data_IF_459467018546
#
_entry.id   IF_459467018546
#
_cell.length_a   1.000
_cell.length_b   1.000
_cell.length_c   1.000
_cell.angle_alpha   90.00
_cell.angle_beta   90.00
_cell.angle_gamma   90.00
#
_symmetry.space_group_name_H-M   'P 1'
#
loop_
_entity.id
_entity.type
_entity.pdbx_description
1 polymer ?
#
# COMPACT_ATOMS: atom_id res chain seq x y z
N UNK A 1 30.62 40.21 27.92
CA UNK A 1 29.36 41.19 28.27
C UNK A 1 28.46 41.06 27.38
N UNK A 2 28.36 41.33 26.31
CA UNK A 2 27.79 41.89 24.98
C UNK A 2 27.13 40.43 24.43
N UNK A 3 28.37 39.38 24.40
CA UNK A 3 27.74 37.88 23.72
C UNK A 3 26.85 36.99 24.89
N UNK A 4 27.00 37.30 26.40
CA UNK A 4 25.92 36.95 27.26
C UNK A 4 24.35 37.61 27.80
N UNK A 5 24.82 38.78 27.22
CA UNK A 5 23.83 39.49 27.58
C UNK A 5 22.42 39.20 25.98
N UNK A 6 23.40 38.62 24.81
CA UNK A 6 22.60 38.42 23.06
C UNK A 6 22.15 36.82 23.57
N UNK A 7 22.98 36.09 24.20
CA UNK A 7 22.43 34.71 24.77
C UNK A 7 21.18 34.49 25.79
N UNK A 8 21.45 35.76 26.71
CA UNK A 8 20.10 35.53 27.48
C UNK A 8 18.67 36.38 26.99
N UNK A 9 18.99 37.37 26.36
CA UNK A 9 18.24 37.71 25.33
C UNK A 9 17.22 36.63 24.13
N UNK A 10 18.06 36.14 23.49
CA UNK A 10 17.79 34.56 22.60
C UNK A 10 17.25 34.02 23.59
N UNK A 11 17.64 33.05 24.55
CA UNK A 11 16.76 32.45 25.74
C UNK A 11 15.31 32.91 26.57
N UNK A 12 15.30 33.96 26.38
CA UNK A 12 14.06 35.18 27.24
C UNK A 12 13.09 35.00 25.69
N UNK A 13 13.54 35.08 24.37
CA UNK A 13 12.55 35.35 23.21
C UNK A 13 12.00 33.89 23.40
N UNK A 14 12.83 32.42 23.59
CA UNK A 14 12.62 31.33 23.16
C UNK A 14 11.69 30.90 24.28
N UNK A 15 11.73 31.04 25.41
CA UNK A 15 10.98 31.25 26.97
C UNK A 15 9.75 31.49 26.24
N UNK A 16 9.60 32.46 25.87
CA UNK A 16 8.39 33.82 25.33
C UNK A 16 7.60 32.63 24.80
N UNK A 17 8.37 32.29 23.17
CA UNK A 17 7.59 31.35 21.98
C UNK A 17 7.42 30.19 23.05
N UNK A 18 8.19 29.52 23.69
CA UNK A 18 7.51 28.19 24.43
C UNK A 18 6.29 28.44 25.28
N UNK A 19 5.64 29.53 25.99
CA UNK A 19 4.70 29.95 26.98
C UNK A 19 4.04 29.97 25.95
N UNK A 20 4.01 30.70 24.90
CA UNK A 20 2.56 30.99 23.65
C UNK A 20 2.52 29.90 23.27
N UNK A 21 3.07 28.90 22.94
CA UNK A 21 2.98 27.79 22.46
C UNK A 21 1.75 26.53 23.00
N UNK A 22 1.75 26.32 24.62
CA UNK A 22 1.23 26.12 25.66
C UNK A 22 -0.26 26.76 25.60
N UNK A 23 -0.39 28.43 25.45
CA UNK A 23 -1.24 28.92 25.38
C UNK A 23 -2.40 28.74 23.63
N UNK A 24 -1.92 28.25 22.94
CA UNK A 24 -2.60 27.67 21.52
C UNK A 24 -2.74 29.03 20.77
N UNK A 25 -2.02 30.10 20.95
CA UNK A 25 -2.58 31.56 20.15
C UNK A 25 -1.23 31.80 18.91
N UNK A 26 -1.74 31.34 18.15
CA UNK A 26 -0.69 31.54 16.83
C UNK A 26 -0.77 32.88 15.90
N UNK A 27 -1.66 33.51 16.09
CA UNK A 27 -0.78 35.10 15.62
C UNK A 27 0.15 35.64 16.92
N UNK A 28 -0.01 35.42 18.11
CA UNK A 28 0.95 35.99 19.01
C UNK A 28 2.57 35.52 18.82
N UNK A 29 2.78 34.06 18.76
CA UNK A 29 3.55 33.07 18.28
C UNK A 29 4.48 33.61 17.03
N UNK A 30 3.71 33.73 16.10
CA UNK A 30 4.41 34.19 14.63
C UNK A 30 4.60 35.63 15.06
N UNK A 31 3.89 36.72 15.39
CA UNK A 31 5.04 37.87 15.84
C UNK A 31 6.05 37.82 16.55
N UNK A 32 5.92 36.74 17.83
CA UNK A 32 7.20 36.71 18.49
C UNK A 32 8.63 36.04 17.50
N UNK A 33 8.07 35.27 16.54
CA UNK A 33 9.16 34.87 15.34
C UNK A 33 9.55 35.55 14.74
N UNK A 34 8.67 36.48 13.74
CA UNK A 34 9.07 37.32 12.72
C UNK A 34 9.91 38.34 13.97
N UNK A 35 9.57 39.01 15.27
CA UNK A 35 10.68 40.16 15.68
C UNK A 35 12.01 39.57 16.21
N UNK A 36 11.83 38.15 16.52
CA UNK A 36 13.30 37.18 16.67
C UNK A 36 14.05 37.18 15.58
N UNK A 37 13.79 36.90 14.12
CA UNK A 37 14.46 36.91 12.85
C UNK A 37 14.56 38.32 12.50
N UNK A 38 14.10 39.44 13.33
CA UNK A 38 14.49 40.95 13.03
C UNK A 38 15.30 41.71 14.12
N UNK A 39 15.49 40.81 14.75
CA UNK A 39 16.05 41.47 15.90
C UNK A 39 18.01 41.79 15.59
N UNK A 40 18.23 42.40 15.29
CA UNK A 40 19.89 43.08 14.87
C UNK A 40 20.92 42.64 15.68
N UNK A 41 20.36 42.20 17.08
CA UNK A 41 21.44 41.67 18.37
C UNK A 41 21.29 40.23 18.23
N UNK A 42 21.32 39.50 16.99
CA UNK A 42 20.95 38.05 17.48
C UNK A 42 22.52 37.35 17.59
N UNK A 43 23.39 36.70 17.95
CA UNK A 43 24.39 36.26 17.90
C UNK A 43 24.47 35.26 16.90
N UNK A 44 25.70 35.18 16.02
CA UNK A 44 25.79 34.30 14.89
C UNK A 44 25.91 32.85 15.06
N UNK A 45 25.66 32.69 16.63
CA UNK A 45 25.68 31.26 17.33
C UNK A 45 24.42 30.46 17.41
N UNK A 46 23.55 31.12 17.69
CA UNK A 46 21.71 30.68 17.88
C UNK A 46 21.21 30.12 16.46
N UNK A 47 21.79 29.71 15.64
CA UNK A 47 20.98 29.26 14.51
C UNK A 47 20.91 27.93 15.58
N UNK A 48 21.09 27.14 16.85
CA UNK A 48 20.55 25.77 17.00
C UNK A 48 18.83 26.00 17.29
N UNK A 49 18.12 27.23 17.60
CA UNK A 49 16.95 27.53 17.50
C UNK A 49 16.35 28.04 16.44
N UNK A 50 16.77 28.20 15.37
CA UNK A 50 16.31 28.57 13.80
C UNK A 50 15.37 27.06 13.32
N UNK A 51 15.83 26.51 13.36
CA UNK A 51 14.74 24.89 12.58
C UNK A 51 13.95 25.03 13.58
N UNK A 52 13.83 25.12 14.81
CA UNK A 52 12.57 24.92 16.07
C UNK A 52 11.60 26.32 15.57
N UNK A 53 11.99 27.09 15.53
CA UNK A 53 11.36 28.33 14.98
C UNK A 53 11.00 28.35 13.57
N UNK A 54 11.23 28.24 12.66
CA UNK A 54 10.93 27.70 11.35
C UNK A 54 9.72 26.67 11.40
N UNK A 55 9.52 25.48 12.38
CA UNK A 55 8.77 24.67 12.41
C UNK A 55 7.97 25.28 13.24
N UNK A 56 7.68 25.92 14.34
CA UNK A 56 6.77 26.66 15.22
C UNK A 56 6.33 27.41 14.22
N UNK A 57 6.86 28.79 13.44
CA UNK A 57 6.34 29.46 12.43
C UNK A 57 5.42 29.04 11.48
N UNK A 58 6.03 27.21 10.81
CA UNK A 58 4.96 27.01 9.74
C UNK A 58 3.75 26.35 10.46
N UNK A 59 3.77 25.51 11.78
CA UNK A 59 2.65 25.35 12.37
C UNK A 59 2.11 26.04 12.87
N UNK A 60 2.09 27.45 13.63
CA UNK A 60 1.31 28.68 13.64
C UNK A 60 0.60 29.18 12.03
N UNK A 61 1.37 29.03 10.90
CA UNK A 61 0.63 29.24 9.59
C UNK A 61 -0.58 28.25 9.33
N UNK A 62 -0.32 26.94 9.78
CA UNK A 62 -1.04 25.72 9.55
C UNK A 62 -2.24 26.23 10.34
N UNK A 63 -2.12 26.46 12.07
CA UNK A 63 -3.29 26.55 12.56
C UNK A 63 -3.97 27.85 11.90
N UNK A 64 -3.43 28.68 11.56
CA UNK A 64 -4.49 29.99 11.19
C UNK A 64 -4.95 29.77 9.70
N UNK A 65 -4.41 28.88 8.78
CA UNK A 65 -5.01 28.05 7.75
C UNK A 65 -6.54 27.36 7.61
N UNK A 66 -6.55 26.20 9.17
CA UNK A 66 -7.00 25.34 9.45
C UNK A 66 -8.43 25.86 9.40
N UNK A 67 -9.18 26.81 9.70
CA UNK A 67 -10.36 27.89 10.17
C UNK A 67 -10.40 28.72 8.95
N UNK A 68 -9.99 28.88 7.70
CA UNK A 68 -9.61 29.77 6.75
C UNK A 68 -10.06 29.04 5.57
N UNK A 69 -10.41 27.82 5.98
CA UNK A 69 -10.56 26.93 4.76
C UNK A 69 -11.96 25.92 5.02
N UNK A 70 -13.03 26.38 4.31
CA UNK A 70 -13.92 26.39 4.38
C UNK A 70 -15.02 26.58 3.36
N UNK A 71 -14.79 26.61 1.95
CA UNK A 71 -15.36 26.18 0.67
C UNK A 71 -14.04 25.98 -0.67
N UNK A 72 -14.46 25.69 -1.65
CA UNK A 72 -13.73 25.24 -2.86
C UNK A 72 -12.74 26.69 -3.03
N UNK A 73 -13.57 27.98 -3.22
CA UNK A 73 -12.70 28.99 -3.24
C UNK A 73 -11.60 29.40 -2.16
N UNK A 74 -11.70 28.81 -1.31
CA UNK A 74 -10.32 29.37 -0.29
C UNK A 74 -9.25 28.11 -0.76
N UNK A 75 -9.50 27.23 -1.58
CA UNK A 75 -8.40 26.06 -2.08
C UNK A 75 -7.49 26.97 -1.87
N UNK A 76 -7.38 28.52 -2.87
CA UNK A 76 -6.48 29.12 -3.55
C UNK A 76 -5.01 29.61 -2.26
N UNK A 77 -5.39 29.47 -0.81
CA UNK A 77 -4.99 29.98 0.50
C UNK A 77 -3.82 28.29 1.11
N UNK A 78 -4.94 27.45 0.67
CA UNK A 78 -3.94 25.99 0.89
C UNK A 78 -2.72 26.32 -0.11
N UNK A 79 -2.99 26.25 -1.34
CA UNK A 79 -2.22 25.91 -2.72
C UNK A 79 -0.54 26.93 -2.44
N UNK A 80 -1.15 28.19 -1.68
CA UNK A 80 0.03 29.33 -1.49
C UNK A 80 0.57 28.54 -0.42
N UNK A 81 0.13 27.95 0.54
CA UNK A 81 0.60 27.25 1.64
C UNK A 81 1.81 26.58 1.08
N UNK A 82 1.01 25.33 0.18
CA UNK A 82 1.63 24.11 -0.46
C UNK A 82 2.91 24.67 -0.47
N UNK A 83 3.24 25.59 -1.42
CA UNK A 83 4.10 26.05 -1.78
C UNK A 83 5.32 26.85 -0.92
N UNK A 84 5.05 27.51 -0.01
CA UNK A 84 5.95 28.15 0.61
C UNK A 84 6.10 27.17 2.25
N UNK A 85 5.78 26.76 2.59
CA UNK A 85 6.37 25.69 3.39
C UNK A 85 6.68 24.54 3.35
N UNK A 86 7.92 23.76 4.21
CA UNK A 86 8.44 22.66 3.74
C UNK A 86 8.55 21.31 4.82
N UNK A 87 7.79 21.76 5.84
CA UNK A 87 7.31 20.49 6.57
C UNK A 87 6.95 19.79 6.06
N UNK A 88 6.85 18.05 6.03
CA UNK A 88 6.07 17.31 5.39
C UNK A 88 4.83 17.03 6.76
N UNK A 89 4.73 16.87 7.53
CA UNK A 89 3.74 16.64 8.47
C UNK A 89 2.64 17.89 8.13
N UNK A 90 3.13 19.42 7.76
CA UNK A 90 2.09 20.18 8.10
C UNK A 90 1.13 20.16 6.64
N UNK A 91 2.32 19.69 5.94
CA UNK A 91 1.87 19.72 4.41
C UNK A 91 0.80 18.73 4.31
N UNK A 92 1.34 17.75 5.12
CA UNK A 92 0.22 16.39 4.64
C UNK A 92 -0.92 16.84 5.21
N UNK A 93 -0.81 17.40 6.28
CA UNK A 93 -2.30 17.85 6.83
C UNK A 93 -2.81 18.62 6.04
N UNK A 94 -2.53 19.81 5.48
CA UNK A 94 -3.18 20.40 4.52
C UNK A 94 -3.61 20.25 3.16
N UNK A 95 -2.77 18.77 3.20
CA UNK A 95 -3.37 18.23 1.40
C UNK A 95 -4.67 17.46 2.11
N UNK A 96 -5.02 17.07 3.56
CA UNK A 96 -6.15 16.32 3.88
C UNK A 96 -7.49 17.46 4.10
N UNK A 97 -6.94 18.39 4.33
CA UNK A 97 -8.06 19.75 4.33
C UNK A 97 -8.45 19.99 2.70
N UNK A 98 -7.55 20.08 1.65
CA UNK A 98 -8.08 19.91 0.42
C UNK A 98 -9.61 18.65 0.33
N UNK A 99 -9.43 17.72 0.81
CA UNK A 99 -10.21 16.57 0.18
C UNK A 99 -11.92 16.09 0.45
N UNK A 100 -12.35 17.42 1.37
CA UNK A 100 -13.77 17.71 1.05
C UNK A 100 -14.12 18.69 -0.22
N UNK A 101 -13.30 19.48 -0.75
CA UNK A 101 -13.65 20.63 -1.69
C UNK A 101 -13.07 19.73 -3.21
N UNK A 102 -12.49 18.83 -3.24
CA UNK A 102 -11.75 18.83 -4.28
C UNK A 102 -13.26 17.76 -5.02
N UNK A 103 -13.87 18.65 -5.62
CA UNK A 103 -15.34 17.60 -5.68
C UNK A 103 -15.00 16.60 -7.06
N UNK A 104 -14.17 17.00 -8.15
CA UNK A 104 -13.37 16.72 -9.47
C UNK A 104 -12.26 16.88 -9.26
N UNK A 105 -11.14 15.45 -9.71
CA UNK A 105 -9.91 16.08 -10.60
C UNK A 105 -10.01 15.14 -11.66
N UNK A 106 -9.56 15.45 -12.86
CA UNK A 106 -8.44 14.90 -13.90
C UNK A 106 -7.45 14.88 -14.00
N UNK A 107 -7.00 13.30 -14.24
CA UNK A 107 -5.20 13.32 -14.17
C UNK A 107 -5.06 12.85 -15.86
N UNK A 108 -4.25 13.51 -16.67
CA UNK A 108 -3.92 12.80 -17.38
C UNK A 108 -2.15 12.62 -18.03
N UNK A 109 -2.50 11.71 -18.63
CA UNK A 109 -1.13 11.01 -19.38
C UNK A 109 -1.51 10.53 -20.80
N UNK A 110 -0.46 10.37 -21.31
CA UNK A 110 -0.24 9.78 -22.89
C UNK A 110 -1.02 8.76 -22.90
N UNK A 111 -1.11 8.11 -22.28
CA UNK A 111 -1.97 6.34 -21.94
C UNK A 111 -3.20 6.37 -21.56
N UNK A 112 -3.63 7.39 -20.34
CA UNK A 112 -4.81 7.05 -19.46
C UNK A 112 -5.46 8.61 -19.20
N UNK A 113 -6.14 8.72 -19.25
CA UNK A 113 -7.29 9.50 -18.34
C UNK A 113 -8.05 9.04 -17.35
N UNK A 114 -7.62 9.88 -16.07
CA UNK A 114 -8.15 9.37 -14.62
C UNK A 114 -9.24 10.36 -13.80
N UNK A 115 -10.39 10.02 -13.80
CA UNK A 115 -11.11 10.86 -13.08
C UNK A 115 -11.14 10.53 -11.36
N UNK A 116 -11.15 11.39 -10.57
CA UNK A 116 -11.36 11.75 -9.10
C UNK A 116 -12.21 12.30 -8.51
N UNK A 117 -13.36 12.04 -7.65
CA UNK A 117 -14.35 12.77 -7.14
C UNK A 117 -14.54 12.27 -5.84
N UNK A 118 -14.50 13.63 -5.31
CA UNK A 118 -14.12 13.62 -3.50
C UNK A 118 -12.60 13.10 -2.97
N UNK A 119 -11.41 12.94 -3.89
CA UNK A 119 -10.55 12.13 -3.59
C UNK A 119 -10.06 10.91 -4.15
N UNK A 120 -11.14 10.13 -4.58
CA UNK A 120 -11.28 9.12 -4.71
C UNK A 120 -11.61 8.49 -6.38
N UNK A 121 -10.79 7.98 -6.48
CA UNK A 121 -10.75 7.29 -8.62
C UNK A 121 -12.03 6.92 -9.05
N UNK A 122 -12.81 7.42 -9.52
CA UNK A 122 -14.03 7.13 -10.28
C UNK A 122 -14.45 6.22 -11.05
N UNK A 123 -13.06 6.92 -11.84
CA UNK A 123 -13.09 6.46 -13.66
C UNK A 123 -11.66 6.40 -14.21
N UNK A 124 -11.50 5.69 -15.25
CA UNK A 124 -10.35 5.47 -15.69
C UNK A 124 -10.15 4.98 -17.15
N UNK A 125 -10.00 5.73 -18.46
CA UNK A 125 -9.68 5.58 -19.29
C UNK A 125 -8.34 5.41 -20.18
N UNK A 126 -7.85 3.83 -20.36
CA UNK A 126 -6.88 3.62 -21.23
C UNK A 126 -6.78 3.30 -22.47
N UNK A 127 -6.13 3.57 -23.26
CA UNK A 127 -6.39 3.02 -24.90
C UNK A 127 -4.45 2.16 -24.91
N UNK A 128 -4.88 0.61 -25.03
CA UNK A 128 -3.53 -0.11 -25.54
C UNK A 128 -4.02 -0.85 -26.87
N UNK A 129 -3.30 -1.54 -27.12
CA UNK A 129 -2.79 -2.39 -28.12
C UNK A 129 -4.71 -3.60 -28.72
N UNK A 130 -5.26 -3.65 -27.11
CA UNK A 130 -6.38 -4.27 -27.54
C UNK A 130 -8.16 -3.15 -27.98
N UNK A 131 -7.69 -2.17 -27.51
CA UNK A 131 -8.72 -0.94 -27.56
C UNK A 131 -8.81 -0.07 -26.47
N UNK A 132 -10.00 0.78 -26.52
CA UNK A 132 -10.21 1.34 -25.55
C UNK A 132 -10.84 0.83 -24.25
N UNK A 133 -10.26 0.70 -22.97
CA UNK A 133 -10.38 0.31 -21.80
C UNK A 133 -11.48 1.71 -20.62
N UNK A 134 -12.47 1.19 -20.24
CA UNK A 134 -13.20 2.80 -19.63
C UNK A 134 -13.23 1.06 -17.76
N UNK A 135 -12.92 1.88 -16.89
CA UNK A 135 -13.19 1.37 -15.97
C UNK A 135 -13.22 2.08 -14.83
N UNK A 136 -14.90 1.94 -14.53
CA UNK A 136 -15.44 2.72 -13.31
C UNK A 136 -15.28 2.18 -12.08
N UNK A 137 -15.24 2.61 -10.59
CA UNK A 137 -15.10 2.37 -9.47
C UNK A 137 -15.94 2.65 -8.55
N UNK A 138 -16.60 1.86 -7.78
CA UNK A 138 -17.79 1.85 -7.01
C UNK A 138 -18.05 2.14 -5.87
N UNK A 139 -17.92 2.94 -4.81
CA UNK A 139 -17.75 3.22 -3.29
C UNK A 139 -18.83 3.04 -2.63
N UNK A 140 -19.18 2.51 -1.00
CA UNK A 140 -19.94 2.40 -0.07
C UNK A 140 -20.05 3.92 0.35
N UNK A 141 -20.99 3.81 1.61
CA UNK A 141 -20.64 5.18 2.32
C UNK A 141 -19.60 5.20 3.25
N UNK A 142 -19.31 3.80 3.29
CA UNK A 142 -17.69 3.92 4.72
C UNK A 142 -16.19 4.40 3.40
N UNK A 143 -16.90 4.41 2.42
CA UNK A 143 -15.61 4.56 1.26
C UNK A 143 -14.81 3.16 0.65
N UNK A 144 -15.02 2.04 0.98
CA UNK A 144 -14.78 0.66 0.75
C UNK A 144 -15.03 1.13 -1.08
N UNK A 145 -14.53 0.56 -1.81
CA UNK A 145 -14.42 -0.43 -3.08
C UNK A 145 -15.40 -1.41 -3.35
N UNK A 146 -16.67 -1.46 -3.50
CA UNK A 146 -17.26 -2.67 -3.84
C UNK A 146 -17.61 -3.08 -5.26
N UNK A 147 -17.15 -1.86 -5.95
CA UNK A 147 -17.92 -2.57 -7.47
C UNK A 147 -16.59 -2.15 -8.39
N UNK A 148 -16.10 -2.64 -9.34
CA UNK A 148 -15.27 -2.24 -10.37
C UNK A 148 -15.64 -2.72 -11.64
N UNK A 149 -16.15 -2.10 -12.41
CA UNK A 149 -16.62 -2.26 -13.86
C UNK A 149 -15.83 -1.50 -15.08
N UNK A 150 -15.00 -2.94 -16.03
CA UNK A 150 -14.30 -2.60 -16.64
C UNK A 150 -14.96 -3.05 -18.18
N UNK A 151 -15.12 -1.62 -19.28
CA UNK A 151 -15.37 -2.18 -20.43
C UNK A 151 -14.23 -1.73 -21.33
N UNK A 152 -13.89 -3.09 -22.45
CA UNK A 152 -13.45 -3.11 -23.52
C UNK A 152 -13.77 -2.67 -25.18
N UNK A 153 -13.83 -1.59 -25.53
CA UNK A 153 -14.06 -1.40 -26.61
C UNK A 153 -13.12 -1.40 -27.64
N UNK A 154 -13.38 -2.50 -28.56
CA UNK A 154 -13.08 -2.52 -30.03
C UNK A 154 -14.02 -1.97 -31.06
N UNK A 155 -13.37 -1.08 -32.06
CA UNK A 155 -13.56 -0.58 -32.91
C UNK A 155 -15.07 0.36 -32.64
N UNK A 156 -15.16 1.16 -31.81
CA UNK A 156 -16.48 1.62 -30.57
C UNK A 156 -17.55 0.59 -30.86
N UNK A 157 -17.16 -0.74 -30.78
CA UNK A 157 -17.97 -1.48 -29.97
C UNK A 157 -17.83 -1.70 -28.66
N UNK A 158 -18.18 -2.45 -27.49
CA UNK A 158 -18.10 -3.33 -26.33
C UNK A 158 -17.61 -4.71 -27.07
N UNK A 159 -16.41 -4.77 -26.64
CA UNK A 159 -16.32 -6.51 -26.96
C UNK A 159 -15.81 -7.20 -25.65
N UNK A 160 -16.15 -6.25 -24.62
CA UNK A 160 -16.00 -7.52 -23.69
C UNK A 160 -16.00 -6.37 -22.41
N UNK A 161 -16.67 -7.19 -21.12
CA UNK A 161 -17.15 -6.73 -20.05
C UNK A 161 -16.89 -7.15 -18.72
N UNK A 162 -16.40 -6.43 -17.81
CA UNK A 162 -15.77 -7.70 -16.59
C UNK A 162 -16.29 -6.63 -15.59
N UNK A 163 -16.61 -7.38 -14.54
CA UNK A 163 -17.62 -6.90 -13.24
C UNK A 163 -16.28 -7.64 -11.72
N UNK A 164 -15.80 -6.75 -10.88
CA UNK A 164 -15.21 -6.89 -9.88
C UNK A 164 -16.55 -6.75 -8.57
N UNK A 165 -17.15 -7.62 -7.42
CA UNK A 165 -17.98 -7.18 -7.04
C UNK A 165 -17.62 -7.60 -5.36
N UNK A 166 -17.29 -6.59 -4.39
CA UNK A 166 -16.95 -6.95 -3.23
C UNK A 166 -17.90 -6.82 -1.99
N UNK A 167 -17.83 -7.36 -1.00
CA UNK A 167 -18.95 -7.50 0.33
C UNK A 167 -17.64 -7.39 1.41
N UNK A 168 -17.79 -6.57 2.52
CA UNK A 168 -17.11 -5.82 3.62
C UNK A 168 -17.95 -6.66 4.87
N UNK A 169 -17.01 -6.93 5.97
CA UNK A 169 -17.61 -7.16 7.31
C UNK A 169 -17.79 -5.57 7.98
N UNK A 170 -18.58 -5.64 9.06
CA UNK A 170 -18.83 -4.40 9.53
C UNK A 170 -17.14 -3.78 10.39
N UNK A 171 -16.31 -4.50 10.47
CA UNK A 171 -15.27 -3.87 10.64
C UNK A 171 -13.88 -3.45 8.98
N UNK A 172 -14.57 -3.91 8.57
CA UNK A 172 -14.30 -3.21 7.36
C UNK A 172 -13.46 -3.80 6.04
N UNK A 173 -12.84 -5.19 6.24
CA UNK A 173 -12.12 -6.16 5.67
C UNK A 173 -13.28 -7.01 4.76
N UNK A 174 -12.70 -6.70 3.42
CA UNK A 174 -13.20 -8.22 1.82
C UNK A 174 -13.27 -9.07 2.55
N UNK A 175 -14.69 -9.43 2.91
CA UNK A 175 -14.70 -11.36 2.73
C UNK A 175 -15.26 -11.81 2.15
N UNK A 176 -15.70 -11.13 0.87
CA UNK A 176 -16.46 -11.92 -0.37
C UNK A 176 -15.92 -10.99 -1.96
N UNK A 177 -15.55 -11.37 -2.92
CA UNK A 177 -15.11 -10.84 -4.11
C UNK A 177 -15.70 -11.73 -5.18
N UNK A 178 -15.94 -11.70 -6.03
CA UNK A 178 -16.59 -11.96 -7.18
C UNK A 178 -16.43 -11.00 -8.27
N UNK A 179 -15.50 -11.79 -9.65
CA UNK A 179 -15.37 -11.23 -10.51
C UNK A 179 -16.57 -11.92 -11.79
N UNK A 180 -17.30 -11.72 -12.26
CA UNK A 180 -18.42 -11.83 -13.71
C UNK A 180 -18.16 -11.16 -14.90
N UNK A 181 -18.95 -11.91 -15.61
CA UNK A 181 -19.01 -11.20 -16.81
C UNK A 181 -20.66 -10.78 -17.03
N UNK A 182 -20.77 -9.32 -16.83
CA UNK A 182 -22.45 -8.66 -16.48
C UNK A 182 -23.10 -9.09 -17.39
N UNK A 183 -22.98 -9.18 -18.54
CA UNK A 183 -23.59 -9.72 -19.56
C UNK A 183 -24.59 -11.06 -20.09
N UNK A 184 -23.50 -12.06 -19.71
CA UNK A 184 -23.34 -13.45 -20.07
C UNK A 184 -23.92 -13.85 -18.41
N UNK A 185 -23.85 -13.28 -16.78
CA UNK A 185 -23.91 -13.83 -15.71
C UNK A 185 -22.53 -14.80 -15.18
N UNK A 186 -21.89 -14.73 -16.58
CA UNK A 186 -20.89 -15.93 -15.53
C UNK A 186 -19.62 -15.72 -14.73
N UNK A 187 -19.79 -16.15 -13.98
CA UNK A 187 -18.41 -15.93 -12.69
C UNK A 187 -17.00 -16.73 -13.48
N UNK A 188 -16.09 -15.67 -13.59
CA UNK A 188 -14.68 -16.17 -13.43
C UNK A 188 -14.17 -16.94 -12.57
N UNK A 189 -14.29 -16.13 -11.42
CA UNK A 189 -13.84 -16.61 -9.96
C UNK A 189 -14.80 -15.97 -9.19
N UNK A 190 -15.10 -16.58 -7.74
CA UNK A 190 -15.53 -16.56 -6.62
C UNK A 190 -14.49 -16.47 -5.72
N UNK A 191 -14.28 -15.34 -4.59
CA UNK A 191 -13.58 -15.60 -3.60
C UNK A 191 -13.99 -15.18 -2.21
N UNK A 192 -14.44 -16.35 -1.37
CA UNK A 192 -14.41 -16.18 0.04
C UNK A 192 -13.62 -15.97 1.11
N UNK A 193 -13.42 -15.30 2.33
CA UNK A 193 -12.52 -14.77 3.30
C UNK A 193 -12.87 -14.59 4.61
N UNK A 194 -12.69 -15.86 5.55
CA UNK A 194 -12.53 -15.87 6.49
C UNK A 194 -11.11 -15.32 7.48
N UNK A 195 -12.13 -14.30 7.95
CA UNK A 195 -11.05 -12.92 8.71
C UNK A 195 -11.16 -13.05 10.41
N UNK A 196 -10.37 -13.22 10.86
CA UNK A 196 -10.28 -13.10 12.53
C UNK A 196 -10.52 -11.58 13.21
N UNK A 197 -10.59 -12.04 14.30
CA UNK A 197 -10.91 -10.50 15.06
C UNK A 197 -9.52 -9.24 14.93
N UNK A 198 -9.09 -9.67 14.97
CA UNK A 198 -7.27 -9.35 14.63
C UNK A 198 -7.35 -8.46 13.25
N UNK A 199 -8.17 -8.73 12.06
CA UNK A 199 -8.64 -8.10 10.79
C UNK A 199 -7.48 -9.27 9.94
N UNK A 200 -6.49 -10.13 10.47
CA UNK A 200 -5.69 -11.03 9.83
C UNK A 200 -6.96 -12.16 8.98
N UNK A 201 -5.92 -12.55 8.29
CA UNK A 201 -6.82 -13.94 6.87
C UNK A 201 -6.40 -14.70 7.53
N UNK A 202 -7.72 -15.78 7.90
CA UNK A 202 -7.10 -16.80 8.44
C UNK A 202 -7.44 -18.05 7.30
N UNK A 203 -8.17 -17.98 6.26
CA UNK A 203 -8.62 -18.57 5.46
C UNK A 203 -9.43 -17.95 4.52
N UNK A 204 -8.95 -18.82 3.13
CA UNK A 204 -9.11 -17.83 1.77
C UNK A 204 -9.69 -19.17 0.72
N UNK A 205 -10.99 -18.97 0.16
CA UNK A 205 -11.36 -20.07 -0.74
C UNK A 205 -11.39 -19.09 -2.31
N UNK A 206 -10.79 -19.43 -3.46
CA UNK A 206 -11.14 -19.03 -4.19
C UNK A 206 -11.21 -20.10 -5.82
N UNK A 207 -13.07 -20.13 -5.87
CA UNK A 207 -13.52 -20.86 -7.10
C UNK A 207 -13.69 -20.50 -8.43
N UNK A 208 -13.14 -21.39 -9.59
CA UNK A 208 -12.76 -20.34 -10.60
C UNK A 208 -14.31 -21.03 -11.26
N UNK A 209 -14.25 -20.35 -12.74
CA UNK A 209 -15.55 -20.60 -13.46
C UNK A 209 -15.32 -22.40 -14.30
N UNK A 210 -14.25 -22.75 -14.16
CA UNK A 210 -14.45 -24.14 -14.88
C UNK A 210 -14.56 -24.77 -13.41
N UNK A 211 -14.79 -24.73 -12.21
CA UNK A 211 -15.16 -25.26 -10.91
C UNK A 211 -14.31 -26.10 -10.18
N UNK A 212 -13.10 -26.06 -10.69
CA UNK A 212 -11.78 -25.87 -9.64
C UNK A 212 -12.03 -24.75 -9.04
N UNK A 213 -11.63 -24.89 -7.65
CA UNK A 213 -11.07 -23.99 -6.59
C UNK A 213 -9.98 -24.70 -5.48
N UNK A 214 -9.59 -23.22 -4.65
CA UNK A 214 -8.30 -23.12 -4.10
C UNK A 214 -8.70 -22.97 -2.71
N UNK A 215 -7.64 -23.59 -1.54
CA UNK A 215 -8.22 -23.30 -0.33
C UNK A 215 -6.72 -22.90 0.42
N UNK A 216 -6.76 -21.28 1.21
CA UNK A 216 -5.97 -21.40 1.46
C UNK A 216 -5.61 -21.26 2.76
N UNK A 217 -4.70 -21.50 4.14
CA UNK A 217 -4.86 -21.29 5.59
C UNK A 217 -3.53 -20.37 5.93
N UNK A 218 -3.91 -19.24 6.61
CA UNK A 218 -2.86 -18.63 6.76
C UNK A 218 -2.24 -18.49 8.63
N UNK A 219 -1.33 -18.35 8.65
CA UNK A 219 -0.66 -18.08 10.21
C UNK A 219 -1.10 -16.39 10.58
N UNK A 220 -1.14 -16.23 12.32
CA UNK A 220 -1.36 -14.76 12.57
C UNK A 220 -0.73 -14.16 12.24
N UNK A 221 0.76 -14.21 11.61
CA UNK A 221 1.63 -12.91 10.56
C UNK A 221 0.54 -12.36 9.42
N UNK A 222 -0.03 -13.61 8.93
CA UNK A 222 -0.93 -13.10 7.41
C UNK A 222 0.00 -14.16 5.73
N UNK A 223 0.95 -15.07 6.65
CA UNK A 223 1.49 -15.87 6.18
C UNK A 223 0.87 -17.21 5.50
N UNK A 224 1.08 -17.44 4.26
CA UNK A 224 0.79 -18.47 3.73
C UNK A 224 0.63 -20.07 4.33
N UNK A 225 0.14 -20.73 5.08
CA UNK A 225 0.68 -21.89 6.08
C UNK A 225 0.63 -23.20 4.87
N UNK A 226 -0.79 -23.14 4.10
CA UNK A 226 -1.46 -24.35 3.65
C UNK A 226 -2.21 -23.47 2.35
N UNK A 227 -2.07 -24.15 1.02
CA UNK A 227 -2.78 -24.42 -0.01
C UNK A 227 -3.65 -25.25 -0.97
N UNK A 228 -4.26 -26.02 -0.93
CA UNK A 228 -5.35 -27.66 -1.27
C UNK A 228 -5.88 -26.63 -2.74
N UNK A 229 -5.81 -27.26 -3.84
CA UNK A 229 -6.08 -26.88 -5.53
C UNK A 229 -7.10 -28.53 -5.43
N UNK A 230 -8.38 -28.34 -5.41
CA UNK A 230 -9.62 -29.30 -6.16
C UNK A 230 -9.99 -29.19 -7.63
N UNK A 231 -10.01 -30.48 -8.28
CA UNK A 231 -10.76 -30.18 -9.50
C UNK A 231 -12.56 -29.62 -9.15
N UNK A 232 -13.05 -30.02 -10.37
CA UNK A 232 -14.74 -29.97 -10.19
C UNK A 232 -15.50 -30.60 -9.65
N UNK A 233 -14.98 -31.73 -9.36
CA UNK A 233 -15.80 -32.95 -8.72
C UNK A 233 -15.66 -32.86 -7.38
N UNK A 234 -14.35 -31.93 -6.18
CA UNK A 234 -13.91 -31.95 -5.34
C UNK A 234 -12.48 -32.92 -4.66
N UNK A 235 -12.23 -33.50 -5.77
CA UNK A 235 -10.90 -34.40 -5.59
C UNK A 235 -9.75 -33.16 -5.51
N UNK A 236 -8.95 -33.91 -4.67
CA UNK A 236 -7.81 -33.20 -4.41
C UNK A 236 -6.53 -33.32 -5.55
N UNK A 237 -6.66 -32.21 -6.20
CA UNK A 237 -5.31 -32.41 -6.96
C UNK A 237 -3.86 -31.76 -6.64
N UNK A 238 -4.18 -31.12 -5.76
CA UNK A 238 -2.37 -30.85 -5.32
C UNK A 238 -2.70 -29.76 -3.91
N UNK A 239 -1.67 -30.25 -3.13
CA UNK A 239 -1.04 -29.25 -2.06
C UNK A 239 0.08 -28.39 -1.59
N UNK A 240 0.23 -27.68 -1.60
CA UNK A 240 1.33 -27.04 -0.77
C UNK A 240 1.23 -26.85 0.59
N UNK A 241 2.39 -26.82 1.60
CA UNK A 241 2.62 -26.62 2.84
C UNK A 241 3.78 -25.54 2.79
N UNK A 242 3.71 -24.48 3.64
CA UNK A 242 5.28 -23.56 4.23
C UNK A 242 5.26 -23.82 5.60
N UNK A 243 6.66 -23.89 5.89
CA UNK A 243 7.14 -23.26 7.16
C UNK A 243 7.98 -21.69 7.07
N UNK A 244 7.54 -20.88 8.28
CA UNK A 244 8.35 -19.93 8.69
C UNK A 244 8.71 -19.97 9.66
N UNK A 245 10.35 -19.25 10.15
CA UNK A 245 10.41 -18.97 11.32
C UNK A 245 10.04 -17.74 11.59
N UNK A 246 10.12 -17.77 13.17
CA UNK A 246 9.47 -16.68 14.06
C UNK A 246 9.85 -14.99 13.40
N UNK A 247 11.20 -14.83 12.33
CA UNK A 247 10.54 -13.70 11.85
C UNK A 247 9.94 -14.03 10.77
N UNK A 248 9.18 -14.51 10.40
CA UNK A 248 8.40 -14.67 9.27
C UNK A 248 8.98 -15.24 7.59
N UNK A 249 10.10 -15.82 7.81
CA UNK A 249 11.25 -16.02 6.80
C UNK A 249 10.65 -17.63 6.67
N UNK A 250 10.22 -17.77 5.20
CA UNK A 250 9.89 -19.07 5.28
C UNK A 250 11.14 -20.14 5.28
N UNK A 251 11.21 -21.06 5.74
CA UNK A 251 11.89 -21.93 5.99
C UNK A 251 12.13 -23.51 5.42
N UNK A 252 10.60 -23.76 4.99
CA UNK A 252 10.41 -24.98 4.07
C UNK A 252 8.99 -24.75 3.36
N UNK A 253 8.78 -25.08 2.03
CA UNK A 253 8.22 -25.07 1.48
C UNK A 253 7.90 -26.90 1.03
N UNK A 254 6.72 -27.42 1.22
CA UNK A 254 6.31 -28.33 -0.16
C UNK A 254 5.10 -28.50 -0.91
N UNK A 255 5.57 -28.98 -2.43
CA UNK A 255 4.59 -29.05 -2.62
C UNK A 255 3.86 -30.71 -3.52
N UNK A 256 2.70 -30.77 -3.31
CA UNK A 256 2.74 -31.88 -4.27
C UNK A 256 1.60 -31.85 -4.75
N UNK A 257 1.73 -32.50 -6.45
CA UNK A 257 0.78 -32.60 -7.37
C UNK A 257 0.00 -34.10 -7.49
N UNK A 258 -1.09 -34.33 -7.06
CA UNK A 258 -1.99 -35.74 -6.88
C UNK A 258 -2.31 -35.72 -9.15
N UNK A 259 -1.97 -34.89 -9.47
CA UNK A 259 -2.84 -35.72 -11.40
C UNK A 259 -1.88 -36.32 -11.93
N UNK A 260 -0.70 -36.33 -11.63
CA UNK A 260 0.41 -36.31 -12.57
C UNK A 260 1.28 -38.30 -12.20
N UNK A 261 0.78 -38.74 -11.33
CA UNK A 261 1.24 -40.25 -10.42
C UNK A 261 2.02 -41.08 -11.62
N UNK A 262 1.24 -40.85 -12.64
CA UNK A 262 1.30 -42.32 -13.63
C UNK A 262 2.17 -41.45 -14.65
N UNK A 263 2.39 -40.16 -14.67
CA UNK A 263 3.33 -39.41 -15.80
C UNK A 263 4.29 -39.51 -15.88
N UNK A 264 5.30 -40.01 -16.29
CA UNK A 264 6.76 -40.24 -16.18
C UNK A 264 7.41 -39.22 -16.13
N UNK A 265 7.44 -38.21 -16.31
CA UNK A 265 8.47 -37.01 -16.47
C UNK A 265 7.69 -35.82 -15.68
N UNK A 266 7.06 -35.87 -15.16
CA UNK A 266 6.07 -34.79 -14.48
C UNK A 266 6.14 -34.38 -13.18
N UNK A 267 6.37 -33.48 -12.62
CA UNK A 267 6.67 -33.58 -11.34
C UNK A 267 5.40 -33.50 -10.19
N UNK A 268 5.67 -34.71 -9.55
CA UNK A 268 4.71 -35.21 -8.21
C UNK A 268 5.21 -34.67 -7.17
N UNK A 269 6.27 -34.65 -6.73
CA UNK A 269 6.52 -33.43 -5.46
C UNK A 269 8.00 -32.75 -5.26
N UNK A 270 7.51 -31.67 -4.58
CA UNK A 270 8.85 -30.56 -4.74
C UNK A 270 9.03 -30.16 -3.37
N UNK A 271 10.40 -30.44 -2.58
CA UNK A 271 10.24 -30.00 -1.14
C UNK A 271 11.65 -29.20 -1.58
N UNK A 272 11.58 -27.74 -0.28
CA UNK A 272 12.36 -26.94 -0.78
C UNK A 272 12.79 -26.45 0.60
N UNK A 273 13.90 -26.42 1.03
CA UNK A 273 14.48 -25.95 2.45
C UNK A 273 15.31 -24.35 1.69
N UNK A 274 14.94 -23.22 3.21
CA UNK A 274 15.32 -22.03 2.84
C UNK A 274 16.04 -22.05 3.88
N UNK A 275 17.69 -21.25 3.49
CA UNK A 275 18.63 -21.01 4.48
C UNK A 275 19.18 -19.60 4.11
N UNK A 276 18.99 -18.77 5.55
CA UNK A 276 19.58 -17.52 5.36
C UNK A 276 20.91 -17.39 6.29
N UNK A 277 21.24 -16.27 6.07
CA UNK A 277 22.84 -15.45 6.79
C UNK A 277 21.84 -14.88 7.99
N UNK A 278 22.66 -14.33 9.05
CA UNK A 278 22.76 -13.78 9.84
C UNK A 278 21.89 -12.32 10.04
N UNK A 279 22.28 -11.62 8.91
CA UNK A 279 21.56 -10.79 8.32
C UNK A 279 20.35 -10.81 7.62
N UNK A 280 19.68 -11.49 7.05
CA UNK A 280 18.83 -12.47 6.94
C UNK A 280 18.25 -12.43 5.44
N UNK A 281 19.55 -12.49 4.91
CA UNK A 281 19.51 -12.95 2.99
C UNK A 281 19.39 -14.13 3.06
N UNK A 282 18.71 -14.91 1.78
CA UNK A 282 18.87 -15.81 1.58
C UNK A 282 19.67 -16.03 0.68
N UNK A 283 20.45 -17.77 1.53
CA UNK A 283 21.80 -17.88 0.75
C UNK A 283 22.10 -19.21 0.27
N UNK A 284 20.59 -19.67 0.40
CA UNK A 284 20.70 -21.34 -0.27
C UNK A 284 19.40 -21.77 -0.27
N UNK A 285 18.72 -22.48 -1.67
CA UNK A 285 18.22 -22.99 -1.45
C UNK A 285 18.25 -24.86 -1.81
N UNK A 286 18.03 -25.51 -0.66
CA UNK A 286 17.79 -26.75 -1.01
C UNK A 286 16.79 -27.70 -1.36
N UNK A 287 16.99 -28.08 -2.57
CA UNK A 287 15.45 -28.85 -3.05
C UNK A 287 15.59 -30.33 -3.26
N UNK A 288 14.05 -31.26 -3.51
CA UNK A 288 13.92 -32.67 -3.47
C UNK A 288 13.24 -32.36 -4.31
N UNK A 289 13.19 -32.78 -5.90
CA UNK A 289 12.03 -33.40 -6.62
C UNK A 289 11.99 -35.21 -6.73
N UNK A 290 10.43 -34.98 -6.94
CA UNK A 290 9.80 -36.57 -7.00
C UNK A 290 9.19 -36.15 -8.29
N UNK A 291 9.21 -37.11 -9.27
CA UNK A 291 8.96 -37.53 -10.87
C UNK A 291 7.74 -38.47 -10.48
N UNK A 292 6.80 -38.57 -11.61
CA UNK A 292 5.20 -39.66 -11.38
C UNK A 292 5.99 -41.46 -11.47
N UNK A 293 7.47 -41.43 -12.40
CA UNK A 293 7.96 -42.65 -12.55
C UNK A 293 9.17 -42.73 -11.49
N UNK A 294 8.82 -42.25 -10.24
CA UNK A 294 10.07 -42.26 -9.36
C UNK A 294 10.71 -41.62 -8.62
N UNK A 295 11.36 -41.43 -9.94
CA UNK A 295 13.14 -40.82 -10.39
C UNK A 295 12.75 -39.69 -9.38
N UNK A 296 13.80 -39.81 -8.36
CA UNK A 296 14.56 -38.28 -7.68
C UNK A 296 15.43 -37.84 -8.01
N UNK A 297 15.55 -36.59 -7.97
CA UNK A 297 16.34 -35.51 -8.21
C UNK A 297 16.21 -34.45 -7.00
N UNK A 298 17.96 -34.30 -6.80
CA UNK A 298 18.04 -33.01 -5.74
C UNK A 298 19.30 -31.64 -6.16
N UNK A 299 19.20 -31.04 -5.16
CA UNK A 299 20.41 -29.93 -5.64
C UNK A 299 20.13 -28.74 -5.02
N UNK A 300 21.09 -27.92 -5.34
CA UNK A 300 21.16 -26.62 -4.49
C UNK A 300 21.38 -25.05 -5.11
N UNK A 301 20.38 -24.32 -5.05
CA UNK A 301 21.22 -22.88 -5.43
C UNK A 301 21.48 -22.15 -4.09
N UNK A 302 22.74 -21.76 -5.14
CA UNK A 302 23.31 -20.81 -3.69
C UNK A 302 23.06 -19.11 -4.25
N UNK A 303 22.75 -18.51 -3.55
CA UNK A 303 21.82 -16.92 -3.55
C UNK A 303 23.38 -16.05 -2.99
N UNK A 304 24.30 -14.96 -3.97
CA UNK A 304 25.20 -14.73 -3.61
C UNK A 304 24.86 -12.48 -3.84
N UNK A 305 25.17 -12.14 -2.94
CA UNK A 305 25.42 -10.85 -2.66
C UNK A 305 26.13 -9.80 -2.44
N UNK A 306 26.16 -8.74 -2.96
CA UNK A 306 27.36 -8.03 -3.26
C UNK A 306 27.48 -6.97 -1.28
N UNK A 307 28.30 -6.14 -1.29
CA UNK A 307 28.95 -5.64 0.05
C UNK A 307 27.05 -4.90 0.42
N UNK A 308 26.67 -4.31 -0.39
CA UNK A 308 24.73 -3.49 -0.74
C UNK A 308 23.96 -4.10 -0.10
N UNK A 309 24.07 -5.63 -0.41
CA UNK A 309 22.67 -6.39 -0.23
C UNK A 309 22.28 -6.39 -1.66
N UNK A 310 22.80 -6.35 -2.35
CA UNK A 310 22.17 -6.80 -3.82
C UNK A 310 22.53 -8.56 -4.44
N UNK A 311 21.67 -8.47 -4.99
CA UNK A 311 21.96 -9.93 -5.48
C UNK A 311 22.45 -9.78 -6.71
N UNK A 312 23.61 -10.67 -6.88
CA UNK A 312 24.65 -10.67 -8.06
C UNK A 312 24.66 -12.23 -8.31
N UNK A 313 24.07 -12.97 -8.12
CA UNK A 313 24.23 -14.45 -9.17
C UNK A 313 22.93 -13.88 -10.05
N UNK A 314 23.31 -13.62 -11.42
CA UNK A 314 22.66 -13.38 -12.43
C UNK A 314 21.63 -14.67 -12.48
N UNK A 315 20.89 -14.43 -13.49
CA UNK A 315 20.15 -15.99 -13.80
C UNK A 315 20.93 -16.42 -15.33
N UNK A 316 21.31 -17.45 -14.66
CA UNK A 316 22.49 -18.44 -15.25
C UNK A 316 20.91 -19.35 -16.40
#
# INVERSE_FOLDING_TARGET
YLAEVRTLYDDFLFQRIDSLKKGGNATAIRQIIDDYKNTPYLATGTRTHLNDLEYLSEKADFELLKPAIVNSESLGLLQEFLKTHKYKEFRDQANALRAPFVLQAIVSTPTAVKYYTQGRLTKCCETDSTGNITTSYIYNDKGQLTTVLSVTEKNGQPANEVQTSRLYDPQGHCIFEVKTNPKTKTDFYRRTRRVGIDGSIESDSLKYMDGRYTVSSYNKQGLLTECKEYNKNGELEGYTVNKYDDNGKMTESQHQNMLFVNSPNQLLSQKELYEYDKYGYLTRIVYQRIFGNSQKTSGCLTCLYDEYGNRIDGDS
#
